data_IF_580850300128
#
_entry.id   IF_580850300128
#
_cell.length_a   1.000
_cell.length_b   1.000
_cell.length_c   1.000
_cell.angle_alpha   90.00
_cell.angle_beta   90.00
_cell.angle_gamma   90.00
#
_symmetry.space_group_name_H-M   'P 1'
#
loop_
_entity.id
_entity.type
_entity.pdbx_description
1 polymer ?
#
# COMPACT_ATOMS: atom_id res chain seq x y z
N UNK A 1 -5.06 21.47 6.52
CA UNK A 1 -6.09 20.38 8.17
C UNK A 1 -7.11 20.91 7.39
N UNK A 2 -8.02 19.17 7.68
CA UNK A 2 -9.61 18.98 7.48
C UNK A 2 -10.70 20.22 8.45
N UNK A 3 -10.10 20.59 9.50
CA UNK A 3 -11.36 20.76 10.49
C UNK A 3 -10.07 22.34 11.11
N UNK A 4 -10.78 23.20 11.03
CA UNK A 4 -9.73 24.31 12.05
C UNK A 4 -9.86 24.60 13.28
N UNK A 5 -10.70 23.75 14.01
CA UNK A 5 -11.00 23.54 15.50
C UNK A 5 -11.33 21.74 15.38
N UNK A 6 -10.63 21.14 16.86
CA UNK A 6 -11.15 20.20 17.38
C UNK A 6 -11.95 19.89 18.18
N UNK A 7 -12.52 20.69 18.75
CA UNK A 7 -13.08 20.71 19.88
C UNK A 7 -14.56 19.80 19.86
N UNK A 8 -15.34 20.63 18.91
CA UNK A 8 -16.89 19.46 18.37
C UNK A 8 -16.39 17.96 18.46
N UNK A 9 -15.48 17.62 17.55
CA UNK A 9 -15.36 16.33 17.51
C UNK A 9 -14.92 15.47 18.96
N UNK A 10 -13.57 15.73 19.92
CA UNK A 10 -13.20 16.29 21.12
C UNK A 10 -14.29 15.89 21.97
N UNK A 11 -15.74 16.68 22.01
CA UNK A 11 -16.90 16.78 22.92
C UNK A 11 -17.24 15.54 22.48
N UNK A 12 -17.44 15.11 21.09
CA UNK A 12 -18.41 13.97 20.45
C UNK A 12 -17.98 12.71 21.11
N UNK A 13 -16.36 12.85 20.78
CA UNK A 13 -15.63 11.48 21.16
C UNK A 13 -15.86 11.11 22.91
N UNK A 14 -15.78 12.37 23.95
CA UNK A 14 -16.07 11.99 24.92
C UNK A 14 -17.04 11.55 25.46
N UNK A 15 -18.34 12.08 24.89
CA UNK A 15 -19.93 11.71 25.25
C UNK A 15 -19.98 9.89 24.40
N UNK A 16 -19.14 9.64 23.57
CA UNK A 16 -18.94 8.19 22.81
C UNK A 16 -20.73 8.65 22.08
N UNK A 17 -20.97 9.76 21.21
CA UNK A 17 -21.70 10.77 20.54
C UNK A 17 -21.33 9.76 18.97
N UNK A 18 -21.63 8.77 18.58
CA UNK A 18 -20.77 8.29 16.98
C UNK A 18 -21.91 8.74 16.14
N UNK A 19 -22.89 9.28 16.53
CA UNK A 19 -24.23 9.96 15.61
C UNK A 19 -24.03 11.23 15.40
N UNK A 20 -23.28 11.97 15.77
CA UNK A 20 -22.30 12.87 15.62
C UNK A 20 -21.37 12.74 15.21
N UNK A 21 -20.14 12.65 15.38
CA UNK A 21 -18.96 12.35 14.95
C UNK A 21 -19.72 12.09 13.45
N UNK A 22 -20.36 10.99 12.69
CA UNK A 22 -20.92 10.37 11.32
C UNK A 22 -21.71 11.67 10.69
N UNK A 23 -22.36 12.55 11.23
CA UNK A 23 -22.46 13.51 10.61
C UNK A 23 -21.76 14.69 10.76
N UNK A 24 -20.29 14.98 11.08
CA UNK A 24 -19.62 15.62 10.40
C UNK A 24 -18.47 15.43 9.06
N UNK A 25 -19.30 13.87 8.59
CA UNK A 25 -18.97 13.48 7.16
C UNK A 25 -18.94 14.09 6.04
N UNK A 26 -17.52 14.40 5.57
CA UNK A 26 -18.09 14.88 4.14
C UNK A 26 -18.86 13.96 3.01
N UNK A 27 -19.53 15.02 2.24
CA UNK A 27 -20.26 15.13 1.30
C UNK A 27 -19.48 14.60 -0.31
N UNK A 28 -18.17 14.74 0.09
CA UNK A 28 -17.39 14.94 -1.49
C UNK A 28 -17.35 13.76 -2.19
N UNK A 29 -17.21 13.73 -3.72
CA UNK A 29 -17.21 12.63 -4.43
C UNK A 29 -15.80 12.03 -4.28
N UNK A 30 -15.45 10.75 -4.93
CA UNK A 30 -14.16 10.88 -4.96
C UNK A 30 -13.58 11.04 -6.32
N UNK A 31 -12.40 11.66 -5.68
CA UNK A 31 -11.76 12.15 -6.90
C UNK A 31 -11.30 11.19 -7.99
N UNK A 32 -10.53 11.43 -9.12
CA UNK A 32 -9.51 10.18 -9.96
C UNK A 32 -8.41 10.72 -9.26
N UNK A 33 -8.03 9.01 -8.69
CA UNK A 33 -6.80 9.24 -8.06
C UNK A 33 -6.17 8.95 -9.28
N UNK A 34 -4.56 9.81 -8.46
CA UNK A 34 -2.75 9.55 -9.73
C UNK A 34 -2.66 7.43 -9.68
N UNK A 35 -2.10 7.74 -10.62
CA UNK A 35 -1.86 5.93 -10.90
C UNK A 35 -0.66 5.60 -9.99
N UNK A 36 -0.27 6.81 -9.68
CA UNK A 36 1.23 6.80 -8.27
C UNK A 36 0.39 5.89 -7.43
N UNK A 37 1.36 4.66 -6.08
CA UNK A 37 0.75 4.32 -5.61
C UNK A 37 2.60 3.75 -4.76
N UNK A 38 3.46 4.48 -4.41
CA UNK A 38 4.65 4.75 -3.80
C UNK A 38 4.77 4.20 -2.06
N UNK A 39 4.04 5.31 -1.64
CA UNK A 39 4.55 5.62 -0.26
C UNK A 39 3.31 5.43 0.79
N UNK A 40 2.74 4.17 1.01
CA UNK A 40 1.59 4.41 1.95
C UNK A 40 2.41 4.40 3.51
N UNK A 41 1.53 5.57 3.69
CA UNK A 41 1.87 6.43 4.69
C UNK A 41 0.95 5.81 6.24
N UNK A 42 1.44 5.30 7.12
CA UNK A 42 0.10 5.00 8.20
C UNK A 42 0.18 6.13 9.04
N UNK A 43 -1.27 6.36 9.38
CA UNK A 43 -1.70 7.24 10.41
C UNK A 43 -2.72 6.53 11.51
N UNK A 44 -2.51 6.53 12.57
CA UNK A 44 -3.35 5.45 13.35
C UNK A 44 -4.65 6.71 13.76
N UNK A 45 -5.62 5.73 13.68
CA UNK A 45 -7.01 5.81 13.54
C UNK A 45 -6.99 6.52 14.79
N UNK A 46 -6.60 6.55 15.77
CA UNK A 46 -7.21 7.32 17.30
C UNK A 46 -6.49 8.60 17.30
N UNK A 47 -5.14 8.88 16.39
CA UNK A 47 -4.51 10.58 16.60
C UNK A 47 -5.52 11.59 16.25
N UNK A 48 -6.40 11.55 16.35
CA UNK A 48 -7.13 13.09 15.91
C UNK A 48 -6.27 14.55 15.46
N UNK A 49 -5.48 14.49 15.69
CA UNK A 49 -4.40 15.85 15.27
C UNK A 49 -3.59 15.32 13.99
N UNK A 50 -3.40 14.03 14.38
CA UNK A 50 -2.65 13.16 12.62
C UNK A 50 -3.67 13.59 12.01
N UNK A 51 -4.40 12.91 12.21
CA UNK A 51 -5.45 12.77 11.14
C UNK A 51 -6.30 13.77 10.32
N UNK A 52 -6.09 15.13 11.22
CA UNK A 52 -6.46 16.28 11.04
C UNK A 52 -5.64 17.21 9.79
N UNK A 53 -4.13 16.37 9.33
CA UNK A 53 -3.27 17.25 8.99
C UNK A 53 -3.22 16.04 7.42
N UNK A 54 -4.08 15.48 7.04
CA UNK A 54 -3.83 13.85 6.02
C UNK A 54 -3.95 14.70 5.01
N UNK A 55 -4.36 16.15 4.83
CA UNK A 55 -4.17 16.75 3.37
C UNK A 55 -2.78 17.09 3.06
N UNK A 56 -1.86 17.77 3.80
CA UNK A 56 -0.93 18.03 4.21
C UNK A 56 0.31 16.84 4.14
N UNK A 57 -0.03 15.85 4.22
CA UNK A 57 0.68 14.78 4.20
C UNK A 57 1.68 14.87 2.64
N UNK A 58 3.06 14.17 2.86
CA UNK A 58 3.47 14.31 1.72
C UNK A 58 3.52 13.03 1.16
N UNK A 59 2.17 12.04 1.06
CA UNK A 59 2.16 10.91 0.51
C UNK A 59 1.30 11.00 -0.63
N UNK A 60 1.20 9.75 -1.67
CA UNK A 60 0.26 9.05 -2.63
C UNK A 60 -0.56 8.28 -1.87
N UNK A 61 -0.63 8.06 -0.69
CA UNK A 61 -1.47 6.60 0.16
C UNK A 61 -1.56 6.81 1.04
N UNK A 62 -2.62 7.42 1.79
CA UNK A 62 -2.68 7.79 3.77
C UNK A 62 -3.21 6.01 3.50
N UNK A 63 -2.77 5.84 4.71
CA UNK A 63 -3.15 4.32 5.52
C UNK A 63 -3.82 4.69 6.94
N UNK A 64 -4.93 4.81 6.72
CA UNK A 64 -5.58 5.20 7.90
C UNK A 64 -5.21 3.51 8.96
N UNK A 65 -4.61 3.36 10.36
CA UNK A 65 -4.30 2.14 10.80
C UNK A 65 -5.24 2.01 11.93
N UNK A 66 -6.08 0.93 11.68
CA UNK A 66 -6.81 0.68 13.54
C UNK A 66 -6.65 -0.76 14.02
N UNK A 67 -5.28 -0.89 13.78
CA UNK A 67 -5.24 -2.13 14.16
C UNK A 67 -3.39 -2.15 15.41
N UNK A 68 -2.70 -2.53 15.05
CA UNK A 68 -1.16 -2.13 15.76
C UNK A 68 -1.09 -0.91 16.27
N UNK A 69 -0.75 -0.70 17.02
CA UNK A 69 -0.21 0.90 18.08
C UNK A 69 -1.86 1.71 18.43
N UNK A 70 -3.28 0.90 18.05
CA UNK A 70 -4.36 1.27 18.60
C UNK A 70 -4.71 0.58 19.90
N UNK A 71 -4.59 0.94 21.19
CA UNK A 71 -5.19 0.31 22.54
C UNK A 71 -6.50 -0.30 22.49
N UNK A 72 -6.80 -1.11 22.62
CA UNK A 72 -7.95 -1.78 23.00
C UNK A 72 -9.51 -0.66 23.01
N UNK A 73 -9.39 -0.16 24.04
CA UNK A 73 -10.26 0.87 24.75
C UNK A 73 -10.23 2.00 23.38
N UNK A 74 -9.14 2.13 22.46
CA UNK A 74 -9.62 3.15 21.60
C UNK A 74 -9.96 2.88 20.02
N UNK A 75 -10.25 1.79 20.03
CA UNK A 75 -10.16 1.26 18.33
C UNK A 75 -12.00 1.50 18.10
N UNK A 76 -12.72 1.27 19.14
CA UNK A 76 -14.02 2.07 18.81
C UNK A 76 -13.99 3.49 18.40
N UNK A 77 -13.58 4.13 19.11
CA UNK A 77 -13.14 5.38 18.74
C UNK A 77 -11.75 5.98 17.30
N UNK A 78 -11.05 5.54 17.22
CA UNK A 78 -10.79 5.06 15.81
C UNK A 78 -11.27 4.62 14.75
N UNK A 79 -11.97 3.61 14.76
CA UNK A 79 -13.10 3.35 13.51
C UNK A 79 -13.67 4.66 12.86
N UNK A 80 -14.73 4.91 14.27
CA UNK A 80 -15.49 6.31 13.65
C UNK A 80 -14.87 7.39 13.27
N UNK A 81 -13.39 7.92 14.05
CA UNK A 81 -12.59 9.00 13.42
C UNK A 81 -12.02 8.49 12.12
N UNK A 82 -11.65 7.16 11.90
CA UNK A 82 -11.12 7.03 10.40
C UNK A 82 -12.11 6.86 9.04
N UNK A 83 -13.60 6.36 9.77
CA UNK A 83 -14.57 6.76 8.86
C UNK A 83 -14.58 8.23 8.77
N UNK A 84 -15.09 9.25 9.26
CA UNK A 84 -15.16 10.07 9.12
C UNK A 84 -13.85 11.04 8.57
N UNK A 85 -12.56 10.91 9.07
CA UNK A 85 -11.42 11.23 7.75
C UNK A 85 -11.22 10.76 6.14
N UNK A 86 -11.68 9.15 6.21
CA UNK A 86 -11.66 8.93 4.81
C UNK A 86 -12.61 9.57 3.91
N UNK A 87 -14.09 10.06 4.47
CA UNK A 87 -14.38 10.93 4.00
C UNK A 87 -14.24 12.18 2.85
N UNK A 88 -13.76 12.72 3.78
CA UNK A 88 -12.87 13.78 3.45
C UNK A 88 -11.50 13.99 2.96
N UNK A 89 -10.95 12.77 2.81
CA UNK A 89 -9.63 11.76 2.25
C UNK A 89 -9.96 12.19 0.59
N UNK A 90 -11.54 11.18 0.18
CA UNK A 90 -11.88 11.71 -1.04
C UNK A 90 -11.61 12.47 -2.12
N UNK A 91 -11.84 14.02 -1.34
CA UNK A 91 -11.46 14.93 -2.82
C UNK A 91 -10.11 15.54 -2.43
N UNK A 92 -9.30 14.35 -1.95
CA UNK A 92 -7.52 14.74 -2.37
C UNK A 92 -6.99 13.68 -2.80
N UNK A 93 -6.19 14.07 -3.87
CA UNK A 93 -5.19 13.17 -4.73
C UNK A 93 -4.73 11.90 -4.37
N UNK A 94 -5.03 11.11 -3.72
CA UNK A 94 -4.40 10.43 -2.51
C UNK A 94 -5.07 8.95 -2.84
N UNK A 95 -4.74 7.74 -2.41
CA UNK A 95 -5.06 6.91 -2.34
C UNK A 95 -5.75 6.88 -0.77
N UNK A 96 -6.95 5.95 -0.31
CA UNK A 96 -7.32 6.14 1.00
C UNK A 96 -7.35 4.34 1.31
N UNK A 97 -6.43 3.93 1.72
CA UNK A 97 -6.51 2.58 2.58
C UNK A 97 -6.80 2.89 3.88
N UNK A 98 -7.71 1.50 4.51
CA UNK A 98 -7.78 1.48 5.52
C UNK A 98 -7.21 -0.26 6.37
N UNK A 99 -6.22 0.06 7.16
CA UNK A 99 -5.71 -1.46 7.98
C UNK A 99 -6.78 -1.62 8.99
N UNK A 100 -7.03 -2.83 8.91
CA UNK A 100 -8.37 -3.43 9.57
C UNK A 100 -7.82 -4.08 10.85
N UNK A 101 -8.61 -4.38 11.62
CA UNK A 101 -8.03 -5.62 12.28
C UNK A 101 -7.77 -6.99 12.14
N UNK A 102 -7.95 -7.86 12.44
CA UNK A 102 -7.84 -9.17 12.06
C UNK A 102 -9.71 -9.78 12.09
N UNK A 103 -9.66 -10.52 10.73
CA UNK A 103 -11.16 -10.75 10.91
C UNK A 103 -12.10 -11.05 11.58
N UNK A 104 -10.92 -12.46 12.57
CA UNK A 104 -11.45 -12.94 13.89
C UNK A 104 -11.76 -12.62 15.00
N UNK A 105 -10.90 -11.08 15.13
CA UNK A 105 -11.24 -9.70 15.93
C UNK A 105 -12.40 -8.83 15.76
N UNK A 106 -11.65 -7.55 14.98
CA UNK A 106 -13.34 -6.77 14.86
C UNK A 106 -12.90 -6.76 13.41
N UNK A 107 -12.06 -7.07 12.71
CA UNK A 107 -12.51 -6.74 11.34
C UNK A 107 -13.62 -7.24 10.56
N UNK A 108 -14.56 -7.80 10.90
CA UNK A 108 -15.97 -7.71 10.17
C UNK A 108 -16.62 -6.86 10.63
N UNK A 109 -17.14 -6.19 11.36
CA UNK A 109 -17.42 -4.98 12.37
C UNK A 109 -17.03 -3.90 11.70
N UNK A 110 -15.38 -4.04 11.55
CA UNK A 110 -14.88 -2.24 10.85
C UNK A 110 -15.36 -2.34 9.37
N UNK A 111 -15.26 -4.15 8.32
CA UNK A 111 -16.15 -3.79 7.33
C UNK A 111 -17.37 -3.39 6.91
N UNK A 112 -18.50 -3.43 8.09
CA UNK A 112 -19.49 -3.20 7.98
C UNK A 112 -19.48 -1.77 7.80
N UNK A 113 -19.04 -0.83 8.69
CA UNK A 113 -19.25 0.57 9.00
C UNK A 113 -18.28 0.92 7.85
N UNK A 114 -17.28 0.82 7.33
CA UNK A 114 -16.31 1.27 6.55
C UNK A 114 -16.88 1.14 4.36
N UNK A 115 -17.74 0.24 4.88
CA UNK A 115 -18.34 0.00 3.33
C UNK A 115 -19.58 1.42 3.47
N UNK A 116 -19.78 2.02 4.50
CA UNK A 116 -20.50 3.45 4.11
C UNK A 116 -19.57 4.65 3.83
N UNK A 117 -18.48 4.67 3.79
CA UNK A 117 -17.62 5.65 3.67
C UNK A 117 -16.70 4.95 2.20
N UNK A 118 -16.61 3.93 1.42
CA UNK A 118 -15.87 3.57 0.78
C UNK A 118 -14.54 4.09 0.04
N UNK A 119 -13.28 3.79 1.47
CA UNK A 119 -12.10 3.70 1.10
C UNK A 119 -11.97 3.15 -0.72
N UNK A 120 -10.69 3.71 -1.02
CA UNK A 120 -9.78 2.63 -1.93
C UNK A 120 -9.75 1.42 -1.99
N UNK A 121 -9.36 1.21 -0.89
CA UNK A 121 -9.32 -0.44 -0.64
C UNK A 121 -8.95 -0.68 1.16
N UNK A 122 -9.28 -1.86 1.61
CA UNK A 122 -9.49 -2.26 3.17
C UNK A 122 -8.17 -3.16 3.23
N UNK A 123 -7.04 -3.26 4.22
CA UNK A 123 -5.75 -3.74 4.05
C UNK A 123 -6.31 -4.86 5.69
N UNK A 124 -5.94 -6.34 5.23
CA UNK A 124 -6.32 -7.41 5.86
C UNK A 124 -5.42 -7.66 6.85
N UNK A 125 -4.86 -7.63 7.96
CA UNK A 125 -3.33 -8.21 8.51
C UNK A 125 -3.82 -9.83 8.89
N UNK A 126 -2.51 -10.07 9.36
CA UNK A 126 -2.58 -11.76 10.53
C UNK A 126 -3.18 -12.97 10.13
N UNK A 127 -3.04 -12.65 8.16
CA UNK A 127 -3.50 -14.41 7.71
C UNK A 127 -3.71 -15.49 7.92
N UNK A 128 -4.25 -15.95 8.79
CA UNK A 128 -3.72 -17.44 9.15
C UNK A 128 -4.70 -18.64 8.40
N UNK A 129 -4.50 -19.80 8.63
CA UNK A 129 -5.27 -20.74 7.89
C UNK A 129 -6.92 -21.26 8.29
N UNK A 130 -7.12 -20.62 9.54
CA UNK A 130 -8.56 -20.63 9.76
C UNK A 130 -9.18 -19.48 9.23
N UNK A 131 -8.48 -18.06 9.12
CA UNK A 131 -8.81 -16.92 8.45
C UNK A 131 -10.00 -16.90 7.58
N UNK A 132 -11.05 -16.89 7.40
CA UNK A 132 -12.18 -16.60 6.84
C UNK A 132 -12.76 -15.39 5.51
N UNK A 133 -11.26 -15.42 4.96
CA UNK A 133 -10.51 -14.54 3.85
C UNK A 133 -11.68 -14.57 2.76
N UNK A 134 -12.13 -15.67 2.38
CA UNK A 134 -13.29 -15.94 1.02
C UNK A 134 -14.10 -15.33 1.28
N UNK A 135 -14.60 -14.73 2.35
CA UNK A 135 -15.66 -14.24 2.61
C UNK A 135 -16.07 -12.75 2.54
N UNK A 136 -14.58 -12.19 2.60
CA UNK A 136 -14.06 -11.14 2.43
C UNK A 136 -15.09 -10.30 1.00
N UNK A 137 -14.88 -10.99 -0.03
CA UNK A 137 -15.43 -10.15 -1.47
C UNK A 137 -16.83 -10.55 -1.66
N UNK A 138 -17.73 -11.20 -0.76
CA UNK A 138 -19.15 -10.88 -0.56
C UNK A 138 -19.19 -9.46 0.67
N UNK A 139 -18.71 -9.25 1.33
CA UNK A 139 -18.95 -8.59 2.37
C UNK A 139 -18.45 -7.35 2.24
N UNK A 140 -17.81 -6.78 1.32
CA UNK A 140 -17.01 -5.72 1.02
C UNK A 140 -17.63 -4.75 -0.20
N UNK A 141 -17.99 -4.07 -0.15
CA UNK A 141 -18.73 -3.01 -1.09
C UNK A 141 -17.69 -3.17 -2.57
N UNK A 142 -18.49 -3.38 -3.61
CA UNK A 142 -17.72 -3.81 -4.99
C UNK A 142 -16.77 -2.97 -5.50
N UNK A 143 -16.64 -1.37 -4.89
CA UNK A 143 -16.12 -0.64 -5.75
C UNK A 143 -14.94 -0.43 -4.88
N UNK A 144 -14.54 -1.66 -3.03
CA UNK A 144 -13.41 -1.49 -2.54
C UNK A 144 -12.37 -2.69 -2.75
N UNK A 145 -11.16 -2.18 -3.25
CA UNK A 145 -10.14 -2.94 -3.42
C UNK A 145 -9.82 -3.85 -1.84
N UNK A 146 -9.29 -5.25 -2.07
CA UNK A 146 -8.55 -5.76 -0.77
C UNK A 146 -7.26 -5.65 -1.24
N UNK A 147 -6.50 -5.21 -0.05
CA UNK A 147 -5.05 -5.69 0.19
C UNK A 147 -4.97 -6.31 1.10
N UNK A 148 -3.77 -7.41 0.99
CA UNK A 148 -2.93 -8.00 2.16
C UNK A 148 -1.71 -7.55 3.22
N UNK A 149 -1.83 -8.45 4.75
CA UNK A 149 -0.63 -7.86 4.80
C UNK A 149 -0.17 -9.79 4.50
N UNK A 150 1.33 -10.18 4.43
CA UNK A 150 2.28 -11.18 4.25
C UNK A 150 3.24 -11.14 4.99
N UNK A 151 2.37 -11.26 6.09
CA UNK A 151 3.01 -11.22 7.79
C UNK A 151 2.97 -12.64 8.78
N UNK A 152 2.43 -13.54 8.35
CA UNK A 152 2.31 -15.32 8.63
C UNK A 152 3.01 -16.14 7.71
N UNK A 153 3.83 -17.28 8.67
CA UNK A 153 4.28 -18.43 8.04
C UNK A 153 2.90 -18.99 6.78
N UNK A 154 1.58 -18.78 6.86
CA UNK A 154 0.50 -19.05 6.51
C UNK A 154 0.44 -18.17 5.42
N UNK A 155 0.02 -16.96 5.18
CA UNK A 155 -0.02 -16.10 4.30
C UNK A 155 1.05 -16.37 3.49
N UNK A 156 2.50 -15.89 4.25
CA UNK A 156 3.81 -16.20 3.27
C UNK A 156 3.66 -17.42 2.26
N UNK A 157 3.17 -18.81 2.63
CA UNK A 157 3.02 -19.92 2.11
C UNK A 157 1.89 -20.39 0.93
N UNK A 158 0.86 -19.48 1.13
CA UNK A 158 0.22 -19.24 0.26
C UNK A 158 -0.41 -18.28 -0.53
N UNK A 159 0.53 -17.30 -0.76
CA UNK A 159 0.57 -16.36 -1.65
C UNK A 159 -0.32 -16.32 -2.95
N UNK A 160 0.08 -17.24 -3.61
CA UNK A 160 -0.52 -18.23 -4.92
C UNK A 160 -1.83 -17.69 -4.70
N UNK A 161 -2.25 -18.62 -3.54
CA UNK A 161 -3.97 -19.09 -3.52
C UNK A 161 -4.90 -17.58 -2.80
N UNK A 162 -4.11 -16.80 -1.95
CA UNK A 162 -4.39 -15.31 -1.36
C UNK A 162 -4.50 -14.72 -2.75
N UNK A 163 -3.63 -14.47 -3.54
CA UNK A 163 -3.61 -13.66 -4.38
C UNK A 163 -4.83 -14.08 -5.80
N UNK A 164 -5.36 -15.68 -5.78
CA UNK A 164 -6.91 -15.55 -6.46
C UNK A 164 -8.03 -15.06 -6.08
N UNK A 165 -8.06 -14.25 -4.87
CA UNK A 165 -9.08 -13.71 -4.20
C UNK A 165 -9.86 -12.57 -5.29
N UNK A 166 -10.67 -12.61 -5.10
CA UNK A 166 -11.35 -11.65 -6.18
C UNK A 166 -11.50 -10.43 -5.32
N UNK A 167 -10.77 -9.09 -6.47
CA UNK A 167 -10.45 -7.72 -5.91
C UNK A 167 -9.24 -7.76 -4.95
N UNK A 168 -8.57 -8.86 -4.77
CA UNK A 168 -7.20 -8.48 -3.93
C UNK A 168 -6.00 -8.04 -5.21
N UNK A 169 -5.99 -7.26 -4.31
CA UNK A 169 -4.69 -6.00 -5.47
C UNK A 169 -3.46 -6.26 -5.30
N UNK A 170 -3.00 -6.08 -4.06
CA UNK A 170 -1.90 -5.56 -3.26
C UNK A 170 -1.49 -6.29 -2.03
N UNK A 171 -0.28 -6.89 -2.08
CA UNK A 171 0.49 -7.27 -0.42
C UNK A 171 1.32 -6.45 -0.07
N UNK A 172 1.40 -6.38 1.29
CA UNK A 172 2.23 -5.54 1.82
C UNK A 172 3.10 -6.58 2.87
N UNK A 173 4.54 -6.69 2.91
CA UNK A 173 5.30 -7.60 3.00
C UNK A 173 5.28 -7.09 5.08
N UNK A 174 4.48 -7.98 5.87
CA UNK A 174 5.18 -7.31 7.01
C UNK A 174 6.01 -8.34 8.15
N UNK A 175 7.46 -7.64 7.55
CA UNK A 175 8.65 -8.91 8.19
C UNK A 175 9.01 -8.58 9.14
N UNK A 176 8.83 -7.60 10.77
CA UNK A 176 8.55 -8.09 11.73
C UNK A 176 7.11 -8.86 12.42
N UNK A 177 6.44 -9.18 12.24
CA UNK A 177 5.67 -9.93 12.48
C UNK A 177 5.69 -11.13 12.22
N UNK A 178 6.11 -11.06 10.76
CA UNK A 178 6.61 -12.49 10.02
C UNK A 178 7.90 -13.30 10.90
N UNK A 179 8.86 -12.34 11.27
CA UNK A 179 9.77 -12.77 11.94
C UNK A 179 9.49 -13.03 13.33
N UNK A 180 8.65 -12.26 13.92
CA UNK A 180 8.31 -12.78 15.27
C UNK A 180 8.11 -14.14 15.42
N UNK A 181 7.12 -14.23 14.26
CA UNK A 181 5.45 -15.62 13.95
C UNK A 181 6.70 -16.83 14.61
N UNK A 182 8.24 -16.59 13.38
CA UNK A 182 9.30 -17.43 12.92
C UNK A 182 10.12 -17.96 14.09
N UNK A 183 9.39 -16.79 14.91
CA UNK A 183 11.00 -17.17 16.22
C UNK A 183 12.45 -16.39 15.62
N UNK A 184 12.53 -15.73 14.95
CA UNK A 184 13.58 -15.26 14.13
C UNK A 184 14.08 -13.89 14.78
N UNK A 185 15.26 -13.54 15.04
CA UNK A 185 15.72 -12.31 15.87
C UNK A 185 15.12 -10.83 14.65
N UNK A 186 14.68 -10.02 15.63
CA UNK A 186 14.08 -8.33 14.44
C UNK A 186 15.40 -7.90 14.10
N UNK A 187 16.23 -8.01 14.81
CA UNK A 187 17.81 -7.55 14.41
C UNK A 187 18.04 -8.59 13.35
N UNK A 188 18.05 -8.64 12.89
CA UNK A 188 17.84 -9.57 11.56
C UNK A 188 17.52 -8.91 10.15
N UNK A 189 16.49 -7.51 10.84
CA UNK A 189 16.37 -6.94 9.26
C UNK A 189 17.59 -6.06 9.29
N UNK A 190 18.63 -6.28 8.26
CA UNK A 190 19.61 -5.61 8.09
C UNK A 190 19.90 -5.64 6.68
N UNK A 191 20.50 -4.65 5.60
CA UNK A 191 20.49 -4.75 4.71
C UNK A 191 21.85 -5.91 4.24
N UNK A 192 22.78 -6.24 5.13
CA UNK A 192 23.63 -6.95 4.44
C UNK A 192 23.06 -8.65 5.21
N UNK A 193 22.15 -8.41 5.62
CA UNK A 193 21.63 -10.11 5.83
C UNK A 193 21.28 -11.12 4.40
N UNK A 194 21.55 -11.66 3.97
CA UNK A 194 21.46 -12.46 2.65
C UNK A 194 19.49 -12.73 3.32
N UNK A 195 19.28 -13.23 4.01
CA UNK A 195 17.84 -13.87 4.43
C UNK A 195 17.10 -12.67 3.70
N UNK A 196 17.62 -11.43 4.16
CA UNK A 196 16.30 -10.14 3.72
C UNK A 196 16.31 -9.92 2.04
N UNK A 197 17.54 -10.18 1.13
CA UNK A 197 17.49 -10.13 0.19
C UNK A 197 16.99 -11.44 -0.30
N UNK A 198 17.00 -12.76 0.10
CA UNK A 198 15.64 -13.94 -0.03
C UNK A 198 14.47 -13.50 -0.20
N UNK A 199 14.38 -12.79 0.85
CA UNK A 199 12.94 -12.74 1.81
C UNK A 199 12.28 -11.33 0.34
N UNK A 200 12.89 -10.47 0.20
CA UNK A 200 12.48 -9.28 -0.54
C UNK A 200 12.42 -9.80 -2.23
N UNK A 201 13.10 -10.59 -2.66
CA UNK A 201 13.61 -11.07 -4.07
C UNK A 201 12.32 -12.28 -4.30
N UNK A 202 11.87 -12.94 -3.02
CA UNK A 202 10.58 -14.20 -3.23
C UNK A 202 9.29 -13.49 -3.27
N UNK A 203 9.05 -12.35 -2.43
CA UNK A 203 8.32 -11.74 -2.05
C UNK A 203 7.54 -11.01 -3.09
N UNK A 204 8.24 -10.13 -3.99
CA UNK A 204 8.77 -9.29 -4.99
C UNK A 204 7.94 -10.18 -6.28
N UNK A 205 8.66 -11.49 -6.68
CA UNK A 205 8.60 -12.14 -7.82
C UNK A 205 6.85 -12.92 -7.94
N UNK A 206 6.93 -13.97 -6.43
CA UNK A 206 5.55 -14.25 -6.25
C UNK A 206 4.43 -13.53 -6.65
N UNK A 207 4.33 -11.69 -6.05
CA UNK A 207 3.60 -10.69 -6.00
C UNK A 207 3.27 -10.67 -7.46
N UNK A 208 4.97 -10.08 -8.36
CA UNK A 208 4.54 -10.27 -9.72
C UNK A 208 4.41 -11.17 -10.64
N UNK A 209 4.22 -12.75 -10.18
CA UNK A 209 3.71 -13.45 -11.10
C UNK A 209 2.05 -13.55 -11.11
N UNK A 210 1.88 -13.13 -10.03
CA UNK A 210 -0.10 -13.20 -9.86
C UNK A 210 -1.00 -11.99 -10.00
N UNK A 211 0.67 -10.91 -10.66
CA UNK A 211 -0.07 -9.59 -10.73
C UNK A 211 -0.93 -9.08 -9.72
N UNK A 212 -0.20 -9.12 -8.65
CA UNK A 212 -0.50 -8.22 -7.26
C UNK A 212 0.91 -7.09 -7.10
N UNK A 213 0.50 -6.10 -7.06
CA UNK A 213 1.53 -5.22 -6.55
C UNK A 213 1.89 -5.18 -5.16
N UNK A 214 3.36 -5.12 -5.44
CA UNK A 214 4.07 -5.74 -4.36
C UNK A 214 4.41 -4.23 -3.34
N UNK A 215 4.03 -3.94 -1.98
CA UNK A 215 4.44 -3.04 -1.00
C UNK A 215 5.87 -3.62 -0.01
N UNK A 216 6.80 -2.97 -0.21
CA UNK A 216 7.88 -3.53 0.53
C UNK A 216 7.68 -3.31 2.35
N UNK A 217 8.26 -3.96 3.36
CA UNK A 217 8.14 -3.57 4.34
C UNK A 217 8.41 -2.12 5.09
N UNK A 218 8.07 -1.73 6.13
CA UNK A 218 8.52 -1.04 6.71
C UNK A 218 9.23 -0.75 7.64
N UNK A 219 10.29 0.12 7.63
CA UNK A 219 11.39 0.73 8.52
C UNK A 219 11.50 1.44 9.48
N UNK A 220 11.95 0.32 10.35
CA UNK A 220 11.13 1.27 11.95
C UNK A 220 12.21 1.98 12.70
N UNK A 221 13.24 2.41 12.13
CA UNK A 221 14.49 3.44 12.48
C UNK A 221 13.93 4.56 11.84
N UNK A 222 12.74 5.33 11.80
CA UNK A 222 12.67 6.52 10.99
C UNK A 222 13.34 8.05 10.74
N UNK A 223 14.21 8.20 11.93
CA UNK A 223 15.36 8.58 12.01
C UNK A 223 16.65 8.97 11.18
N UNK A 224 16.68 7.22 10.80
CA UNK A 224 17.86 6.74 10.19
C UNK A 224 17.81 6.73 8.73
N UNK A 225 17.64 8.31 8.41
CA UNK A 225 17.11 8.23 6.83
C UNK A 225 18.39 7.85 5.64
N UNK A 226 19.82 7.47 6.35
CA UNK A 226 21.08 7.48 5.37
C UNK A 226 20.32 5.53 5.40
N UNK A 227 20.16 4.96 6.31
CA UNK A 227 19.70 3.32 5.95
C UNK A 227 18.61 3.50 5.36
N UNK A 228 17.32 3.99 5.53
CA UNK A 228 16.90 3.97 4.68
C UNK A 228 16.64 4.34 3.13
N UNK A 229 17.33 5.73 2.89
CA UNK A 229 18.51 5.17 1.76
C UNK A 229 18.95 4.03 0.61
N UNK A 230 19.70 3.54 1.57
CA UNK A 230 20.30 2.30 0.99
C UNK A 230 19.45 1.35 1.10
N UNK A 231 18.14 1.26 1.91
CA UNK A 231 17.23 0.00 1.59
C UNK A 231 16.53 0.45 0.39
N UNK A 232 16.14 1.47 0.21
CA UNK A 232 15.52 2.26 -1.42
C UNK A 232 15.91 1.63 -2.23
N UNK A 233 17.56 2.08 -2.34
CA UNK A 233 18.42 1.73 -3.66
C UNK A 233 18.60 0.44 -3.55
N UNK A 234 18.13 -0.62 -2.95
CA UNK A 234 18.61 -2.14 -2.80
C UNK A 234 16.68 -2.51 -3.24
N UNK A 235 15.61 -1.98 -2.59
CA UNK A 235 14.44 -2.62 -3.01
C UNK A 235 13.89 -2.00 -4.99
N UNK A 236 14.69 -0.60 -5.57
CA UNK A 236 14.34 -0.51 -6.60
C UNK A 236 15.20 -1.09 -7.53
N UNK A 237 16.00 -1.57 -7.18
CA UNK A 237 17.02 -1.96 -7.84
C UNK A 237 16.57 -3.66 -8.47
N UNK A 238 15.90 -3.82 -6.97
CA UNK A 238 15.04 -5.57 -7.40
C UNK A 238 13.78 -5.34 -8.12
N UNK A 239 13.11 -4.38 -8.07
CA UNK A 239 12.22 -3.74 -9.40
C UNK A 239 10.81 -3.23 -8.19
N UNK A 240 10.72 -3.36 -6.82
CA UNK A 240 9.99 -2.84 -6.06
C UNK A 240 9.70 -1.16 -6.07
N UNK A 241 8.45 -0.89 -6.36
CA UNK A 241 7.72 0.43 -7.00
C UNK A 241 6.92 1.31 -5.28
N UNK A 242 6.94 0.40 -4.73
CA UNK A 242 5.90 0.75 -3.27
C UNK A 242 6.54 0.19 -1.71
N UNK A 243 7.04 1.03 -0.97
CA UNK A 243 7.09 1.00 0.73
C UNK A 243 6.00 1.52 1.83
N UNK A 244 6.09 0.75 2.51
CA UNK A 244 5.49 1.33 3.86
C UNK A 244 6.03 2.39 4.79
N UNK A 245 5.77 3.40 4.83
CA UNK A 245 5.86 4.12 5.91
C UNK A 245 5.27 4.54 6.70
N UNK A 246 6.15 5.17 8.14
CA UNK A 246 5.63 5.88 9.51
C UNK A 246 5.93 7.10 9.84
N UNK A 247 6.71 7.81 8.78
CA UNK A 247 6.88 9.09 8.97
C UNK A 247 6.71 9.72 7.37
N UNK A 248 6.46 10.97 7.90
CA UNK A 248 5.89 12.17 6.68
C UNK A 248 7.39 12.51 6.09
N UNK A 249 8.34 12.15 6.77
CA UNK A 249 10.09 12.36 5.83
C UNK A 249 10.24 11.06 5.04
N UNK A 250 9.86 9.38 5.93
CA UNK A 250 10.22 8.34 5.04
C UNK A 250 9.41 8.55 3.73
N UNK A 251 8.00 9.02 4.16
CA UNK A 251 7.04 9.05 2.75
C UNK A 251 7.81 10.01 1.38
N UNK A 252 8.30 11.14 1.74
CA UNK A 252 8.96 11.90 0.63
C UNK A 252 9.92 11.08 0.39
N UNK A 253 10.48 10.54 0.74
CA UNK A 253 12.21 9.80 0.53
C UNK A 253 11.97 8.48 -0.42
N UNK A 254 11.10 7.95 -0.25
CA UNK A 254 9.92 6.59 -0.73
C UNK A 254 9.56 7.14 -2.17
N UNK A 255 8.73 8.09 -2.14
CA UNK A 255 8.36 8.69 -3.24
C UNK A 255 9.11 8.93 -4.46
N UNK A 256 10.25 10.05 -3.71
CA UNK A 256 11.76 10.42 -4.73
C UNK A 256 12.60 9.46 -4.79
N UNK A 257 12.24 8.46 -4.34
CA UNK A 257 13.35 6.78 -4.47
C UNK A 257 13.11 6.47 -6.32
N UNK A 258 11.11 6.52 -5.98
CA UNK A 258 10.37 5.60 -6.66
C UNK A 258 10.06 6.35 -8.02
N UNK A 259 10.00 7.62 -7.98
CA UNK A 259 9.76 8.76 -8.70
C UNK A 259 10.52 8.13 -10.33
N UNK A 260 9.66 8.05 -11.41
CA UNK A 260 9.45 7.39 -12.62
C UNK A 260 10.86 8.13 -13.27
N UNK A 261 11.81 7.62 -13.49
CA UNK A 261 12.94 8.18 -14.63
C UNK A 261 12.74 8.52 -15.99
N UNK A 262 12.58 9.84 -16.12
CA UNK A 262 12.55 10.42 -17.19
C UNK A 262 13.52 9.68 -18.54
N UNK A 263 14.26 9.39 -18.13
CA UNK A 263 15.30 9.15 -19.07
C UNK A 263 15.18 7.37 -19.51
N UNK A 264 14.77 6.50 -18.28
CA UNK A 264 14.59 5.41 -18.45
C UNK A 264 12.91 5.04 -19.56
N UNK A 265 12.40 6.24 -19.04
CA UNK A 265 10.99 6.36 -19.66
C UNK A 265 11.04 6.82 -20.93
N UNK A 266 12.06 7.41 -21.60
CA UNK A 266 12.52 8.02 -23.14
C UNK A 266 12.80 6.84 -23.39
N UNK A 267 13.71 5.76 -23.02
CA UNK A 267 13.89 4.71 -23.72
C UNK A 267 13.01 3.93 -23.97
N UNK A 268 12.40 3.73 -23.05
CA UNK A 268 10.98 2.62 -23.38
C UNK A 268 10.52 2.98 -24.51
N UNK A 269 9.47 4.82 -24.65
CA UNK A 269 9.00 4.73 -25.64
C UNK A 269 9.93 4.57 -26.98
N UNK A 270 11.32 5.35 -27.24
CA UNK A 270 12.10 4.38 -28.29
C UNK A 270 11.99 3.03 -28.76
N UNK A 271 12.29 2.10 -27.76
CA UNK A 271 12.11 1.10 -27.90
C UNK A 271 10.32 0.31 -28.50
N UNK A 272 9.31 1.38 -27.83
CA UNK A 272 8.12 0.88 -27.72
C UNK A 272 7.89 1.22 -29.87
N UNK A 273 8.31 2.59 -30.28
CA UNK A 273 8.01 3.25 -31.52
C UNK A 273 8.70 2.48 -32.33
N UNK A 274 9.87 1.98 -32.15
CA UNK A 274 11.28 1.28 -33.36
C UNK A 274 10.53 0.02 -33.44
N UNK A 275 10.11 -0.85 -32.24
CA UNK A 275 9.94 -1.74 -32.52
C UNK A 275 8.18 -2.21 -33.21
N UNK A 276 7.14 -1.10 -33.03
CA UNK A 276 6.31 -1.25 -33.35
C UNK A 276 6.44 -1.16 -35.10
N UNK A 277 7.07 -0.05 -35.19
CA UNK A 277 7.47 0.27 -36.47
C UNK A 277 8.32 -1.09 -37.48
N UNK A 278 9.27 -1.58 -36.94
CA UNK A 278 9.86 -2.85 -37.55
C UNK A 278 8.92 -4.43 -37.52
N UNK A 279 8.50 -4.42 -36.72
CA UNK A 279 6.60 -5.18 -36.90
C UNK A 279 5.80 -5.26 -37.75
N UNK A 280 5.60 -3.64 -38.05
CA UNK A 280 4.85 -3.49 -39.43
C UNK A 280 5.38 -4.04 -41.03
N UNK A 281 6.82 -4.11 -40.64
CA UNK A 281 7.66 -4.83 -41.86
C UNK A 281 7.87 -5.97 -41.68
N UNK A 282 6.89 -6.87 -40.89
CA UNK A 282 7.44 -8.78 -40.19
C UNK A 282 8.75 -8.66 -39.37
N UNK A 283 9.40 -7.65 -38.90
CA UNK A 283 10.85 -8.03 -38.24
C UNK A 283 10.43 -7.87 -36.63
N UNK A 284 10.67 -8.78 -36.01
CA UNK A 284 10.15 -8.99 -34.76
C UNK A 284 11.74 -9.23 -34.09
N UNK A 285 12.81 -8.80 -34.14
CA UNK A 285 13.88 -8.62 -33.61
C UNK A 285 15.45 -8.31 -34.97
N UNK A 286 15.78 -7.13 -33.96
CA UNK A 286 16.83 -6.03 -34.95
C UNK A 286 17.88 -5.70 -34.26
N UNK A 287 19.11 -5.10 -34.41
CA UNK A 287 20.41 -4.46 -33.69
C UNK A 287 19.82 -3.07 -34.16
N UNK A 288 19.52 -2.05 -32.94
CA UNK A 288 19.46 -1.17 -33.04
C UNK A 288 20.46 -0.05 -32.32
N UNK A 289 20.53 0.94 -33.07
CA UNK A 289 21.71 1.91 -32.82
C UNK A 289 22.21 2.60 -31.36
N UNK A 290 21.01 2.82 -30.68
CA UNK A 290 21.03 3.32 -29.35
C UNK A 290 21.47 2.30 -28.14
N UNK A 291 20.59 0.99 -28.39
CA UNK A 291 20.37 0.14 -27.42
C UNK A 291 21.04 -1.45 -27.99
N UNK A 292 21.51 -1.63 -28.97
CA UNK A 292 22.19 -3.08 -29.50
C UNK A 292 20.97 -3.75 -29.99
N UNK A 293 19.94 -5.10 -29.21
CA UNK A 293 19.36 -5.59 -29.34
C UNK A 293 18.28 -5.19 -29.33
N UNK A 294 16.99 -5.45 -30.00
CA UNK A 294 15.42 -5.44 -29.46
C UNK A 294 15.08 -6.28 -30.26
N UNK A 295 13.91 -7.18 -29.32
CA UNK A 295 13.25 -8.22 -29.55
C UNK A 295 11.95 -8.00 -28.81
N UNK A 296 10.84 -8.70 -29.21
CA UNK A 296 9.95 -8.57 -28.03
C UNK A 296 9.78 -8.88 -26.48
N UNK A 297 10.85 -9.42 -26.31
CA UNK A 297 11.19 -9.66 -24.42
C UNK A 297 10.90 -7.62 -24.31
N UNK A 298 12.16 -7.09 -24.80
CA UNK A 298 12.32 -5.98 -24.71
C UNK A 298 11.56 -4.82 -24.72
N UNK A 299 10.78 -5.19 -25.96
CA UNK A 299 9.54 -4.26 -25.97
C UNK A 299 8.49 -4.30 -25.31
N UNK A 300 8.09 -5.54 -24.96
CA UNK A 300 7.01 -5.98 -23.18
C UNK A 300 7.78 -5.24 -22.07
N UNK A 301 8.89 -5.20 -21.96
CA UNK A 301 9.42 -4.50 -20.97
C UNK A 301 9.45 -2.89 -21.14
N UNK A 302 9.11 -2.21 -22.01
CA UNK A 302 9.10 -1.27 -21.98
C UNK A 302 7.74 -1.00 -22.31
N UNK A 303 6.92 -1.45 -22.53
CA UNK A 303 5.58 -1.03 -22.95
C UNK A 303 5.27 -1.43 -21.45
N UNK A 304 5.29 -2.59 -20.92
CA UNK A 304 5.01 -2.44 -19.51
C UNK A 304 5.71 -1.24 -17.87
N UNK A 305 7.06 -0.93 -18.73
CA UNK A 305 7.15 0.35 -17.50
C UNK A 305 6.14 1.65 -18.20
N UNK A 306 5.80 2.06 -19.53
CA UNK A 306 4.68 2.90 -19.89
C UNK A 306 3.52 2.78 -19.21
N UNK A 307 3.17 1.76 -19.17
CA UNK A 307 1.62 1.60 -18.68
C UNK A 307 1.54 1.78 -17.37
N UNK A 308 2.45 1.03 -16.41
CA UNK A 308 2.55 1.23 -14.91
C UNK A 308 3.37 2.89 -14.47
#
# INVERSE_FOLDING_TARGET
MIFQSLDEIEALLAAQDWQGVAALRSTQTQKVKPLTFCAPLMVSGHQLKHLNKIDELPTDVIMFNLEDGVAPEKKEAALHLVALFATHAHALDKHVVVRINPLEESGFEEIALLNSVHPDAIRIPKIEQNTPIERVPTLLHAGIDIHLSIETAWSWNHMAQLAAIPRVTTFYLGVLDFFAQLGLDIEGVRIDNPLMHYLLSHFLITCKSHAIRPVSFVYQEYKNLEALQAWLALEKSLGYRAKGAISPQQAQHIIQAFALDTEKLKKARYIVEKFEAMQAQGITGFKDEHYDFIDEPIYKASLALLRG
#
